data_IF_139139699024
#
_entry.id   IF_139139699024
#
_cell.length_a   1.000
_cell.length_b   1.000
_cell.length_c   1.000
_cell.angle_alpha   90.00
_cell.angle_beta   90.00
_cell.angle_gamma   90.00
#
_symmetry.space_group_name_H-M   'P 1'
#
loop_
_entity.id
_entity.type
_entity.pdbx_description
1 polymer ?
#
# COMPACT_ATOMS: atom_id res chain seq x y z
N UNK A 1 -15.81 -9.72 14.59
CA UNK A 1 -15.46 -10.00 13.24
C UNK A 1 -16.62 -9.43 12.46
N UNK A 2 -16.61 -8.12 12.41
CA UNK A 2 -17.99 -7.68 11.70
C UNK A 2 -17.49 -6.51 10.55
N UNK A 3 -16.17 -5.81 10.67
CA UNK A 3 -15.84 -4.97 9.85
C UNK A 3 -15.63 -4.94 8.35
N UNK A 4 -15.65 -6.17 7.81
CA UNK A 4 -14.88 -6.16 6.15
C UNK A 4 -16.44 -5.75 5.22
N UNK A 5 -15.87 -4.77 4.79
CA UNK A 5 -16.78 -4.56 3.91
C UNK A 5 -17.07 -4.72 2.52
N UNK A 6 -16.03 -6.23 2.36
CA UNK A 6 -16.27 -6.54 0.84
C UNK A 6 -17.51 -7.64 1.27
N UNK A 7 -16.93 -7.98 2.67
CA UNK A 7 -17.95 -9.08 3.40
C UNK A 7 -19.54 -8.56 3.15
N UNK A 8 -20.02 -7.79 3.63
CA UNK A 8 -21.21 -6.95 3.09
C UNK A 8 -21.50 -6.57 1.37
N UNK A 9 -20.48 -6.34 0.95
CA UNK A 9 -20.60 -6.26 -0.91
C UNK A 9 -20.98 -7.25 -1.22
N UNK A 10 -20.52 -8.24 -1.00
CA UNK A 10 -20.91 -9.86 -1.60
C UNK A 10 -22.10 -10.43 -0.92
N UNK A 11 -22.96 -9.79 0.60
CA UNK A 11 -23.99 -10.75 1.00
C UNK A 11 -24.76 -10.00 0.53
N UNK A 12 -24.89 -8.63 -0.24
CA UNK A 12 -26.06 -7.84 -0.87
C UNK A 12 -25.55 -7.78 -2.58
N UNK A 13 -24.82 -8.86 -3.24
CA UNK A 13 -24.04 -9.56 -4.72
C UNK A 13 -25.21 -9.96 -5.04
N UNK A 14 -25.81 -10.85 -4.09
CA UNK A 14 -26.65 -11.77 -4.43
C UNK A 14 -28.31 -11.50 -4.95
N UNK A 15 -28.43 -9.77 -5.27
CA UNK A 15 -29.83 -9.98 -5.45
C UNK A 15 -29.57 -8.43 -6.18
N UNK A 16 -28.30 -7.82 -6.94
CA UNK A 16 -28.29 -7.31 -8.01
C UNK A 16 -28.77 -7.81 -9.39
N UNK A 17 -29.55 -7.59 -9.89
CA UNK A 17 -30.09 -7.25 -10.97
C UNK A 17 -29.12 -6.44 -12.22
N UNK A 18 -29.08 -6.74 -13.44
CA UNK A 18 -28.09 -6.64 -14.25
C UNK A 18 -27.69 -4.45 -14.95
N UNK A 19 -28.09 -4.09 -13.43
CA UNK A 19 -27.83 -2.43 -13.50
C UNK A 19 -27.32 -2.08 -12.17
N UNK A 20 -26.92 -2.44 -11.47
CA UNK A 20 -26.32 -2.53 -9.87
C UNK A 20 -24.88 -2.46 -9.75
N UNK A 21 -24.60 -2.69 -10.87
CA UNK A 21 -23.08 -2.63 -10.69
C UNK A 21 -21.91 -1.43 -9.97
N UNK A 22 -23.07 -0.58 -10.32
CA UNK A 22 -22.52 0.62 -9.68
C UNK A 22 -21.92 0.86 -8.25
N UNK A 23 -22.54 -0.38 -7.54
CA UNK A 23 -22.61 -0.34 -6.03
C UNK A 23 -20.75 -1.05 -5.92
N UNK A 24 -20.36 -1.27 -6.74
CA UNK A 24 -18.97 -1.95 -6.30
C UNK A 24 -17.50 -0.32 -6.24
N UNK A 25 -18.72 0.65 -6.98
CA UNK A 25 -17.90 1.95 -6.77
C UNK A 25 -17.32 2.19 -5.49
N UNK A 26 -18.41 2.00 -4.25
CA UNK A 26 -18.34 2.28 -2.84
C UNK A 26 -16.76 1.54 -1.64
N UNK A 27 -17.30 0.06 -2.53
CA UNK A 27 -16.12 -0.60 -2.00
C UNK A 27 -14.50 -0.10 -2.55
N UNK A 28 -14.50 -0.18 -3.82
CA UNK A 28 -13.65 0.51 -4.34
C UNK A 28 -12.79 1.74 -3.81
N UNK A 29 -13.73 2.66 -3.92
CA UNK A 29 -13.00 3.99 -3.31
C UNK A 29 -12.69 3.95 -2.56
N UNK A 30 -13.01 2.94 -1.10
CA UNK A 30 -12.82 2.92 -0.36
C UNK A 30 -11.53 2.20 -0.13
N UNK A 31 -10.80 1.26 -0.77
CA UNK A 31 -9.48 0.70 -0.99
C UNK A 31 -8.77 1.52 -1.35
N UNK A 32 -8.77 2.47 -2.29
CA UNK A 32 -8.43 3.58 -3.09
C UNK A 32 -7.90 4.30 -1.94
N UNK A 33 -8.80 4.69 -1.19
CA UNK A 33 -8.48 5.83 -0.24
C UNK A 33 -7.61 5.55 1.39
N UNK A 34 -7.55 4.15 1.37
CA UNK A 34 -7.01 3.41 2.25
C UNK A 34 -5.17 3.04 1.45
N UNK A 35 -5.09 2.91 0.15
CA UNK A 35 -3.67 2.39 -0.37
C UNK A 35 -3.15 3.30 -0.76
N UNK A 36 -3.98 4.67 -1.10
CA UNK A 36 -3.22 6.04 -1.54
C UNK A 36 -3.41 7.48 -0.69
N UNK A 37 -4.12 7.38 0.23
CA UNK A 37 -4.71 8.21 0.76
C UNK A 37 -4.16 8.62 2.77
N UNK A 38 -4.72 7.32 3.41
CA UNK A 38 -4.59 7.62 4.94
C UNK A 38 -4.02 6.09 5.47
N UNK A 39 -3.74 5.66 4.39
CA UNK A 39 -3.10 4.57 4.83
C UNK A 39 -1.50 4.12 5.05
N UNK A 40 -0.88 3.85 3.97
CA UNK A 40 0.27 3.06 3.76
C UNK A 40 1.23 4.56 4.00
N UNK A 41 0.94 5.08 2.90
CA UNK A 41 1.46 6.20 2.29
C UNK A 41 1.74 7.48 3.36
N UNK A 42 1.25 7.91 4.53
CA UNK A 42 0.77 8.65 5.43
C UNK A 42 1.56 8.21 6.58
N UNK A 43 1.64 6.14 6.64
CA UNK A 43 2.65 6.05 7.76
C UNK A 43 4.15 5.59 7.14
N UNK A 44 4.64 5.80 5.98
CA UNK A 44 5.78 5.39 5.75
C UNK A 44 6.39 6.50 5.91
N UNK A 45 5.65 8.01 5.13
CA UNK A 45 5.77 9.65 5.67
C UNK A 45 6.41 9.52 6.49
N UNK A 46 5.26 9.42 7.73
CA UNK A 46 5.68 9.61 9.28
C UNK A 46 6.85 8.79 9.59
N UNK A 47 6.98 7.35 9.33
CA UNK A 47 8.46 7.06 9.78
C UNK A 47 9.43 7.31 8.54
N UNK A 48 9.70 7.59 7.56
CA UNK A 48 11.16 8.09 7.21
C UNK A 48 11.26 9.41 7.62
N UNK A 49 10.58 10.35 7.86
CA UNK A 49 10.73 11.66 8.95
C UNK A 49 10.92 11.03 10.08
N UNK A 50 10.80 10.20 10.97
CA UNK A 50 11.65 10.07 12.20
C UNK A 50 12.99 9.24 12.15
N UNK A 51 13.00 8.43 11.17
CA UNK A 51 14.10 7.22 11.13
C UNK A 51 14.75 7.05 9.46
N UNK A 52 14.53 8.34 8.70
CA UNK A 52 15.35 8.36 7.82
C UNK A 52 16.76 8.53 7.23
N UNK A 53 17.24 9.32 8.86
CA UNK A 53 18.27 9.62 8.58
C UNK A 53 19.71 8.27 9.52
N UNK A 54 18.66 7.22 9.81
CA UNK A 54 19.02 6.00 10.64
C UNK A 54 19.71 5.23 9.38
N UNK A 55 21.28 4.82 9.30
CA UNK A 55 21.23 3.55 7.80
C UNK A 55 20.49 2.25 8.34
N UNK A 56 20.63 1.84 10.00
CA UNK A 56 19.98 0.66 9.85
C UNK A 56 18.40 0.89 9.54
N UNK A 57 17.74 1.77 9.31
CA UNK A 57 16.03 1.99 8.61
C UNK A 57 16.35 1.80 7.22
N UNK A 58 17.39 2.63 6.58
CA UNK A 58 17.55 2.22 5.13
C UNK A 58 17.49 1.32 4.60
N UNK A 59 18.60 0.88 5.23
CA UNK A 59 18.61 -1.37 5.02
C UNK A 59 17.42 -1.44 5.30
N UNK A 60 16.84 -2.35 6.06
CA UNK A 60 15.27 -2.27 6.60
C UNK A 60 14.30 -1.98 5.33
N UNK A 61 13.70 -0.41 5.28
CA UNK A 61 12.92 -0.22 3.77
C UNK A 61 13.45 -0.79 2.31
N UNK A 62 14.59 -0.96 2.24
CA UNK A 62 15.01 -1.63 1.05
C UNK A 62 15.04 -2.99 0.68
N UNK A 63 14.84 -3.92 2.49
CA UNK A 63 15.10 -5.16 2.35
C UNK A 63 13.18 -5.67 2.61
N UNK A 64 12.61 -4.94 3.28
CA UNK A 64 11.06 -5.33 3.63
C UNK A 64 9.82 -4.62 3.00
N UNK A 65 8.83 -5.44 2.06
CA UNK A 65 8.16 -5.01 1.69
C UNK A 65 6.96 -4.45 2.20
N UNK A 66 6.35 -3.38 1.83
CA UNK A 66 5.35 -2.80 2.85
C UNK A 66 3.90 -3.32 2.85
N UNK A 67 3.30 -3.81 1.40
CA UNK A 67 2.08 -4.25 1.75
C UNK A 67 2.01 -5.64 1.74
N UNK A 68 2.73 -7.06 1.10
CA UNK A 68 2.38 -8.10 0.19
C UNK A 68 4.01 -8.55 1.53
N UNK A 69 3.60 -9.16 2.51
CA UNK A 69 4.89 -10.23 3.00
C UNK A 69 5.71 -11.12 1.93
N UNK A 70 6.80 -10.88 2.00
CA UNK A 70 7.58 -11.84 1.25
C UNK A 70 8.88 -11.26 1.61
N UNK A 71 9.52 -12.72 2.20
CA UNK A 71 10.84 -13.23 2.52
C UNK A 71 12.07 -12.21 1.69
N UNK A 72 12.81 -11.51 2.52
CA UNK A 72 13.40 -10.79 2.54
C UNK A 72 15.12 -10.95 1.13
N UNK A 73 15.16 -12.33 1.53
CA UNK A 73 15.98 -12.50 -0.05
C UNK A 73 15.58 -12.43 -1.26
N UNK A 74 14.19 -12.67 -0.83
CA UNK A 74 13.93 -12.32 -2.75
C UNK A 74 13.21 -10.82 -3.36
N UNK A 75 12.82 -10.07 -2.16
CA UNK A 75 12.70 -8.91 -2.24
C UNK A 75 13.55 -8.09 -2.49
N UNK A 76 15.00 -8.30 -1.67
CA UNK A 76 15.97 -7.43 -2.00
C UNK A 76 16.83 -7.64 -3.79
N UNK A 77 16.63 -8.88 -4.54
CA UNK A 77 16.76 -9.13 -5.90
C UNK A 77 16.40 -8.15 -6.88
N UNK A 78 14.46 -7.65 -6.26
CA UNK A 78 13.81 -7.42 -7.21
C UNK A 78 14.21 -6.27 -8.28
N UNK A 79 13.85 -5.70 -9.36
CA UNK A 79 14.30 -4.52 -9.82
C UNK A 79 12.69 -3.57 -9.26
N UNK A 80 12.84 -2.04 -9.13
CA UNK A 80 11.78 -1.06 -8.88
C UNK A 80 10.74 -1.30 -9.31
N UNK A 81 10.30 -1.69 -10.72
CA UNK A 81 9.47 -1.40 -11.59
C UNK A 81 8.62 -3.07 -11.77
N UNK A 82 9.32 -3.99 -11.09
CA UNK A 82 8.71 -5.27 -10.56
C UNK A 82 7.53 -4.59 -9.01
N UNK A 83 8.46 -4.20 -7.84
CA UNK A 83 8.28 -3.68 -7.12
C UNK A 83 6.58 -3.00 -7.12
N UNK A 84 7.06 -1.74 -8.18
CA UNK A 84 5.69 -1.28 -8.04
C UNK A 84 4.33 -1.67 -9.08
N UNK A 85 4.75 -2.68 -9.43
CA UNK A 85 3.62 -3.36 -10.39
C UNK A 85 2.99 -3.97 -9.81
N UNK A 86 4.17 -5.79 -8.55
CA UNK A 86 3.20 -6.15 -8.46
C UNK A 86 2.83 -6.38 -7.10
N UNK A 87 4.24 -5.60 -6.15
CA UNK A 87 4.01 -4.98 -4.76
C UNK A 87 2.80 -3.98 -4.63
N UNK A 88 2.62 -3.32 -5.53
CA UNK A 88 1.99 -2.11 -4.78
C UNK A 88 3.56 -0.79 -4.34
N UNK A 89 3.98 -0.86 -4.60
CA UNK A 89 5.10 -0.37 -3.97
C UNK A 89 5.39 0.79 -4.81
N UNK A 90 5.00 1.88 -4.90
CA UNK A 90 5.10 2.79 -5.89
C UNK A 90 5.81 4.02 -5.22
N UNK A 91 6.74 4.61 -6.04
CA UNK A 91 7.61 5.48 -5.68
C UNK A 91 7.55 6.84 -5.17
N UNK A 92 5.80 7.27 -4.83
CA UNK A 92 5.37 7.40 -3.83
C UNK A 92 5.63 7.54 -2.39
N UNK A 93 5.52 6.22 -1.78
CA UNK A 93 5.62 5.63 -0.64
C UNK A 93 7.61 5.84 0.36
N UNK A 94 8.10 6.25 -0.46
CA UNK A 94 9.48 6.92 -0.05
C UNK A 94 9.77 8.03 -0.48
N UNK A 95 8.75 9.13 -1.05
CA UNK A 95 9.17 10.66 -1.71
C UNK A 95 9.81 11.31 -0.16
N UNK A 96 9.39 10.88 0.48
CA UNK A 96 10.25 11.90 2.17
C UNK A 96 11.49 11.27 2.71
N UNK A 97 11.69 10.30 2.51
CA UNK A 97 13.37 9.74 2.38
C UNK A 97 13.94 10.30 1.32
N UNK A 98 13.56 10.14 0.00
CA UNK A 98 14.21 11.00 -1.01
C UNK A 98 14.69 12.46 -0.64
N UNK A 99 13.86 13.13 -0.41
CA UNK A 99 13.72 14.99 -0.04
C UNK A 99 14.82 14.48 0.95
N UNK A 100 14.73 13.98 2.17
CA UNK A 100 15.85 13.70 3.08
C UNK A 100 17.48 13.51 2.43
N UNK A 101 17.23 13.04 1.55
CA UNK A 101 18.44 12.48 0.54
C UNK A 101 19.30 13.28 -0.21
N UNK A 102 18.20 14.34 -0.49
CA UNK A 102 18.55 15.12 -1.04
C UNK A 102 18.64 16.48 -0.28
N UNK A 103 18.72 16.93 0.86
CA UNK A 103 18.54 18.32 1.51
C UNK A 103 20.43 17.57 2.37
#
# INVERSE_FOLDING_TARGET
>A
DEKNWWGVYVTCSAVFEAGMWASVVGPLFITLLLLHVSGIPLLEDTSDKRHGTKPEYLEYKKNVSCLIPLPQSVYGSLPLSIKAIFLFEWPMYSRELRKLQEA
#
